data_IF_500283993667
#
_entry.id   IF_500283993667
#
_cell.length_a   1.000
_cell.length_b   1.000
_cell.length_c   1.000
_cell.angle_alpha   90.00
_cell.angle_beta   90.00
_cell.angle_gamma   90.00
#
_symmetry.space_group_name_H-M   'P 1'
#
loop_
_entity.id
_entity.type
_entity.pdbx_description
1 polymer ?
#
# COMPACT_ATOMS: atom_id res chain seq x y z
N UNK A 1 -15.50 6.87 3.54
CA UNK A 1 -15.24 8.52 3.50
C UNK A 1 -16.27 8.84 2.55
N UNK A 2 -16.32 10.14 2.87
CA UNK A 2 -17.98 10.72 2.52
C UNK A 2 -17.35 11.77 1.38
N UNK A 3 -17.90 11.76 0.21
CA UNK A 3 -17.78 13.09 -0.67
C UNK A 3 -18.90 14.60 0.16
N UNK A 4 -19.92 14.22 0.05
CA UNK A 4 -20.56 15.60 0.43
C UNK A 4 -21.79 14.72 1.86
N UNK A 5 -22.75 15.92 2.74
CA UNK A 5 -23.35 15.78 3.38
C UNK A 5 -22.49 14.62 4.75
N UNK A 6 -21.35 14.75 4.93
CA UNK A 6 -20.72 14.60 6.47
C UNK A 6 -21.15 14.25 7.13
N UNK A 7 -21.90 16.47 7.27
CA UNK A 7 -22.59 16.61 8.89
C UNK A 7 -24.08 15.51 9.04
N UNK A 8 -24.43 14.94 8.20
CA UNK A 8 -25.46 14.41 8.39
C UNK A 8 -25.65 12.59 8.60
N UNK A 9 -24.20 11.97 9.02
CA UNK A 9 -23.57 11.12 8.92
C UNK A 9 -24.13 10.62 10.48
N UNK A 10 -23.86 10.87 11.57
CA UNK A 10 -24.27 10.73 12.40
C UNK A 10 -25.86 10.73 13.01
N UNK A 11 -26.60 11.45 12.28
CA UNK A 11 -27.81 11.16 12.32
C UNK A 11 -28.69 10.08 11.70
N UNK A 12 -27.96 9.99 10.86
CA UNK A 12 -28.52 8.60 9.89
C UNK A 12 -28.19 6.81 10.09
N UNK A 13 -27.06 7.02 9.97
CA UNK A 13 -27.01 5.61 10.40
C UNK A 13 -25.59 5.79 11.68
N UNK A 14 -26.09 5.07 12.72
CA UNK A 14 -25.04 4.77 13.58
C UNK A 14 -24.46 2.82 12.76
N UNK A 15 -23.40 2.80 12.25
CA UNK A 15 -23.32 1.55 11.74
C UNK A 15 -21.98 1.50 13.50
N UNK A 16 -22.98 1.50 14.30
CA UNK A 16 -22.36 1.27 15.72
C UNK A 16 -21.94 0.33 15.54
N UNK A 17 -20.96 -0.11 16.13
CA UNK A 17 -20.31 -1.05 17.13
C UNK A 17 -20.85 -2.37 17.55
N UNK A 18 -21.95 -1.88 18.42
CA UNK A 18 -23.00 -2.51 18.84
C UNK A 18 -24.05 -2.95 18.03
N UNK A 19 -24.08 -2.31 16.41
CA UNK A 19 -25.71 -2.83 15.88
C UNK A 19 -24.47 -4.46 15.31
N UNK A 20 -23.20 -4.14 15.07
CA UNK A 20 -22.54 -5.41 14.68
C UNK A 20 -22.41 -6.41 15.48
N UNK A 21 -22.61 -6.06 17.02
CA UNK A 21 -22.49 -6.91 18.08
C UNK A 21 -23.55 -7.83 18.38
N UNK A 22 -24.59 -7.35 17.74
CA UNK A 22 -26.10 -7.82 18.23
C UNK A 22 -26.67 -9.02 16.61
N UNK A 23 -25.85 -8.23 15.73
CA UNK A 23 -26.16 -8.88 14.15
C UNK A 23 -25.07 -9.84 13.84
N UNK A 24 -25.43 -10.70 13.82
CA UNK A 24 -23.88 -12.38 13.37
C UNK A 24 -23.88 -12.20 11.67
N UNK A 25 -24.90 -11.01 10.80
CA UNK A 25 -24.71 -11.03 9.50
C UNK A 25 -23.73 -9.63 9.76
N UNK A 26 -23.48 -8.97 10.54
CA UNK A 26 -22.51 -7.75 10.81
C UNK A 26 -21.07 -7.57 9.94
N UNK A 27 -20.57 -8.55 10.37
CA UNK A 27 -19.16 -9.39 9.74
C UNK A 27 -18.92 -9.55 8.16
N UNK A 28 -20.18 -9.56 7.35
CA UNK A 28 -20.24 -10.01 6.43
C UNK A 28 -20.19 -8.25 5.70
N UNK A 29 -18.91 -7.75 4.48
CA UNK A 29 -19.15 -6.54 3.53
C UNK A 29 -20.16 -6.06 3.24
N UNK A 30 -21.30 -7.04 2.47
CA UNK A 30 -22.55 -6.87 1.96
C UNK A 30 -23.05 -6.59 3.09
N UNK A 31 -22.95 -6.25 4.25
CA UNK A 31 -23.69 -5.77 5.53
C UNK A 31 -23.23 -4.10 5.08
N UNK A 32 -22.23 -4.10 5.22
CA UNK A 32 -21.50 -2.72 5.24
C UNK A 32 -22.27 -1.89 3.83
N UNK A 33 -22.02 -2.76 2.79
CA UNK A 33 -22.49 -2.24 1.35
C UNK A 33 -23.55 -1.30 1.43
N UNK A 34 -25.01 -2.48 1.90
CA UNK A 34 -26.26 -2.13 1.94
C UNK A 34 -26.25 -1.14 2.73
N UNK A 35 -25.44 -0.40 3.84
CA UNK A 35 -25.76 0.42 4.62
C UNK A 35 -24.94 2.03 3.79
N UNK A 36 -23.99 1.66 2.74
CA UNK A 36 -23.51 2.31 2.62
C UNK A 36 -24.68 2.75 0.94
N UNK A 37 -25.26 1.69 0.27
CA UNK A 37 -26.34 2.40 -0.43
C UNK A 37 -27.70 2.94 0.01
N UNK A 38 -28.17 2.64 1.38
CA UNK A 38 -28.88 3.34 2.09
C UNK A 38 -28.77 4.56 2.65
N UNK A 39 -27.56 4.94 2.62
CA UNK A 39 -26.98 6.17 2.89
C UNK A 39 -26.83 7.19 1.62
N UNK A 40 -26.27 6.65 0.38
CA UNK A 40 -26.77 7.57 -1.06
C UNK A 40 -28.28 7.68 -0.99
N UNK A 41 -28.86 6.67 -1.18
CA UNK A 41 -30.38 6.71 -1.59
C UNK A 41 -30.93 7.82 -0.43
N UNK A 42 -30.75 7.90 0.75
CA UNK A 42 -31.14 8.52 2.07
C UNK A 42 -30.88 10.03 1.83
N UNK A 43 -29.53 9.99 1.53
CA UNK A 43 -29.05 11.39 1.46
C UNK A 43 -28.91 12.40 -0.34
N UNK A 44 -28.81 11.40 -1.14
CA UNK A 44 -27.67 11.92 -2.28
C UNK A 44 -26.67 12.32 -2.18
N UNK A 45 -26.21 11.80 -0.80
CA UNK A 45 -24.46 12.29 -0.68
C UNK A 45 -23.53 10.55 -1.66
N UNK A 46 -22.46 10.67 -1.36
CA UNK A 46 -21.79 9.94 -2.05
C UNK A 46 -20.28 9.61 -1.12
N UNK A 47 -20.20 8.55 -1.22
CA UNK A 47 -19.66 7.44 -0.16
C UNK A 47 -18.81 6.30 -0.44
N UNK A 48 -17.63 6.25 0.06
CA UNK A 48 -16.82 4.96 -0.06
C UNK A 48 -16.58 3.88 0.55
N UNK A 49 -15.99 2.86 0.92
CA UNK A 49 -15.51 2.14 2.03
C UNK A 49 -13.86 1.98 1.85
N UNK A 50 -13.12 1.88 2.59
CA UNK A 50 -11.48 1.49 2.97
C UNK A 50 -11.08 0.67 3.58
N UNK A 51 -11.11 -0.64 3.28
CA UNK A 51 -10.41 -1.69 3.89
C UNK A 51 -9.16 -1.13 4.11
N UNK A 52 -8.74 -1.93 5.78
CA UNK A 52 -7.49 -1.74 6.37
C UNK A 52 -7.39 -2.63 7.37
N UNK A 53 -6.13 -2.70 7.51
CA UNK A 53 -5.31 -3.67 8.25
C UNK A 53 -5.70 -5.11 7.60
N UNK A 54 -5.08 -5.41 6.45
CA UNK A 54 -5.42 -6.87 5.38
C UNK A 54 -4.17 -8.19 5.99
N UNK A 55 -3.30 -7.36 6.66
CA UNK A 55 -2.40 -8.27 7.16
C UNK A 55 -2.78 -9.02 8.49
N UNK A 56 -3.96 -8.25 9.09
CA UNK A 56 -4.68 -8.67 10.36
C UNK A 56 -5.61 -9.85 9.49
N UNK A 57 -6.19 -9.92 8.88
CA UNK A 57 -7.51 -9.97 8.15
C UNK A 57 -7.53 -11.75 8.28
N UNK A 58 -6.31 -12.60 8.80
CA UNK A 58 -6.69 -14.02 8.81
C UNK A 58 -7.07 -14.70 7.76
N UNK A 59 -6.18 -14.02 6.23
CA UNK A 59 -6.91 -14.02 5.43
C UNK A 59 -7.85 -13.91 4.36
N UNK A 60 -9.06 -13.61 5.20
CA UNK A 60 -10.33 -12.85 4.58
C UNK A 60 -10.48 -11.56 3.78
N UNK A 61 -9.34 -11.17 3.59
CA UNK A 61 -9.28 -9.21 3.28
C UNK A 61 -9.59 -9.57 1.69
N UNK A 62 -8.77 -10.15 1.07
CA UNK A 62 -8.28 -10.89 -0.31
C UNK A 62 -9.06 -12.18 -0.56
N UNK A 63 -10.00 -12.78 -0.12
CA UNK A 63 -10.24 -14.16 -0.18
C UNK A 63 -10.71 -14.09 -1.31
N UNK A 64 -10.65 -15.54 -2.41
CA UNK A 64 -11.52 -16.24 -3.47
C UNK A 64 -12.82 -16.33 -3.45
N UNK A 65 -13.42 -16.66 -1.66
CA UNK A 65 -14.91 -17.25 -1.46
C UNK A 65 -15.31 -16.25 -1.01
N UNK A 66 -17.12 -16.10 -0.22
CA UNK A 66 -17.30 -15.27 0.36
C UNK A 66 -18.27 -16.59 1.48
N UNK A 67 -18.79 -15.65 2.07
CA UNK A 67 -20.02 -16.47 3.03
C UNK A 67 -20.80 -17.19 2.83
N UNK A 68 -21.01 -17.32 1.27
CA UNK A 68 -22.11 -18.07 0.79
C UNK A 68 -21.58 -19.15 -0.17
N UNK A 69 -20.37 -18.94 -0.42
CA UNK A 69 -19.84 -19.71 -1.17
C UNK A 69 -18.32 -18.67 -2.17
N UNK A 70 -18.33 -19.54 -3.37
CA UNK A 70 -17.27 -18.94 -4.46
C UNK A 70 -18.35 -17.75 -4.90
N UNK A 71 -16.93 -16.66 -4.98
CA UNK A 71 -17.26 -15.17 -5.64
C UNK A 71 -17.70 -15.32 -6.79
N UNK A 72 -18.88 -14.65 -7.01
CA UNK A 72 -19.77 -14.09 -8.30
C UNK A 72 -19.58 -12.72 -8.81
N UNK A 73 -20.04 -12.71 -10.24
CA UNK A 73 -20.04 -11.05 -10.31
C UNK A 73 -20.84 -10.13 -9.84
N UNK A 74 -21.93 -10.32 -9.24
CA UNK A 74 -23.08 -9.64 -8.20
C UNK A 74 -22.02 -8.55 -7.31
N UNK A 75 -21.31 -9.91 -6.25
CA UNK A 75 -20.45 -9.50 -5.37
C UNK A 75 -18.84 -8.95 -5.86
N UNK A 76 -18.38 -9.18 -6.64
CA UNK A 76 -17.17 -8.73 -7.18
C UNK A 76 -17.37 -7.27 -7.73
N UNK A 77 -18.70 -7.40 -8.25
CA UNK A 77 -19.08 -5.72 -9.05
C UNK A 77 -19.65 -4.83 -7.45
N UNK A 78 -20.29 -5.23 -7.02
CA UNK A 78 -20.31 -4.74 -5.15
C UNK A 78 -19.19 -4.23 -4.53
N UNK A 79 -17.70 -5.29 -4.17
CA UNK A 79 -17.05 -5.04 -3.98
C UNK A 79 -16.20 -3.54 -4.60
N UNK A 80 -15.88 -3.65 -6.26
CA UNK A 80 -15.17 -2.97 -6.40
C UNK A 80 -16.04 -1.38 -6.54
N UNK A 81 -17.42 -1.31 -6.56
CA UNK A 81 -18.55 -0.20 -6.59
C UNK A 81 -17.82 0.86 -4.77
N UNK A 82 -17.88 -0.35 -3.86
CA UNK A 82 -17.56 0.52 -2.72
C UNK A 82 -16.39 0.51 -1.89
N UNK A 83 -15.71 -0.45 -2.50
CA UNK A 83 -14.15 -0.37 -1.93
C UNK A 83 -12.93 -0.06 -3.10
N UNK A 84 -13.26 1.19 -3.71
CA UNK A 84 -12.13 1.44 -4.70
C UNK A 84 -10.67 1.55 -4.60
N UNK A 85 -10.25 1.47 -2.82
CA UNK A 85 -9.05 1.67 -2.76
C UNK A 85 -9.22 1.05 -1.06
N UNK A 86 -7.91 0.64 -1.01
CA UNK A 86 -7.33 0.02 0.34
C UNK A 86 -6.17 0.37 0.99
N UNK A 87 -6.03 0.58 2.58
CA UNK A 87 -4.95 0.36 2.66
C UNK A 87 -4.06 -0.56 2.73
N UNK A 88 -2.34 0.04 2.19
CA UNK A 88 -1.24 -0.87 2.53
C UNK A 88 -0.26 -0.63 3.24
N UNK A 89 -0.16 0.24 4.13
CA UNK A 89 0.79 0.53 5.56
C UNK A 89 0.24 1.45 6.25
N UNK A 90 0.20 1.05 7.56
CA UNK A 90 -0.17 1.71 8.71
C UNK A 90 0.48 1.27 9.75
N UNK A 91 0.64 1.77 11.26
CA UNK A 91 1.51 1.12 12.21
C UNK A 91 1.36 0.32 12.55
N UNK A 92 0.46 -0.93 12.36
CA UNK A 92 0.28 -1.99 12.96
C UNK A 92 0.72 -3.37 11.75
N UNK A 93 2.04 -2.49 10.85
CA UNK A 93 2.16 -2.89 9.62
C UNK A 93 2.11 -2.79 8.37
N UNK A 94 3.15 -2.97 7.34
CA UNK A 94 3.01 -3.17 6.22
C UNK A 94 2.30 -4.38 5.54
N UNK A 95 1.76 -3.88 4.37
CA UNK A 95 0.44 -5.42 3.73
C UNK A 95 0.98 -5.06 1.95
N UNK A 96 1.96 -4.55 1.52
CA UNK A 96 2.23 -4.72 0.15
C UNK A 96 2.69 -6.08 0.18
N UNK A 97 3.83 -6.37 0.38
CA UNK A 97 3.76 -8.17 0.74
C UNK A 97 4.98 -8.61 1.55
N UNK A 98 4.87 -10.06 1.42
CA UNK A 98 5.15 -11.07 2.31
C UNK A 98 6.40 -11.91 1.61
N UNK A 99 7.61 -11.91 2.56
CA UNK A 99 8.91 -12.40 1.59
C UNK A 99 8.59 -13.85 1.10
N UNK A 100 7.49 -14.68 2.48
CA UNK A 100 7.21 -16.20 2.00
C UNK A 100 6.15 -16.12 0.68
N UNK A 101 5.49 -15.23 0.03
CA UNK A 101 4.48 -14.94 -0.83
C UNK A 101 4.98 -14.60 -2.10
N UNK A 102 6.58 -13.39 -1.85
CA UNK A 102 7.16 -13.13 -2.82
C UNK A 102 8.35 -13.41 -2.44
N UNK A 103 9.81 -14.58 -2.79
CA UNK A 103 10.38 -14.74 -2.06
C UNK A 103 11.56 -14.58 -3.16
N UNK A 104 11.36 -13.90 -4.03
CA UNK A 104 11.81 -13.33 -5.19
C UNK A 104 12.38 -11.65 -4.72
N UNK A 105 11.77 -11.26 -4.02
CA UNK A 105 11.86 -9.60 -3.81
C UNK A 105 12.57 -9.38 -2.38
N UNK A 106 13.23 -8.74 -2.24
CA UNK A 106 14.37 -8.08 -1.55
C UNK A 106 13.99 -7.79 -0.47
N UNK A 107 13.05 -6.30 -1.06
CA UNK A 107 11.99 -5.56 -0.09
C UNK A 107 11.23 -6.01 0.26
N UNK A 108 10.19 -7.39 0.43
CA UNK A 108 9.58 -7.86 0.81
C UNK A 108 8.99 -8.06 2.35
N UNK A 109 10.12 -8.10 2.99
CA UNK A 109 10.72 -8.24 4.15
C UNK A 109 10.33 -6.87 5.17
N UNK A 110 9.53 -5.90 4.82
CA UNK A 110 9.02 -4.56 5.37
C UNK A 110 8.30 -4.52 6.51
N UNK A 111 8.41 -4.22 8.13
CA UNK A 111 7.74 -3.94 8.87
C UNK A 111 6.34 -4.71 8.63
N UNK A 112 6.82 -6.28 8.54
CA UNK A 112 5.70 -7.20 8.22
C UNK A 112 5.25 -7.46 10.12
N UNK A 113 3.56 -7.67 10.09
CA UNK A 113 3.09 -7.65 11.11
C UNK A 113 1.90 -8.72 11.07
N UNK A 114 2.76 -10.14 11.33
CA UNK A 114 2.01 -12.00 10.86
C UNK A 114 1.90 -12.53 11.76
N UNK A 115 2.19 -12.10 13.10
CA UNK A 115 1.97 -13.17 13.59
C UNK A 115 0.49 -13.64 14.20
N UNK A 116 -0.46 -12.62 14.11
CA UNK A 116 -1.93 -13.01 14.56
C UNK A 116 -3.17 -12.17 14.17
N UNK A 117 -4.21 -12.17 14.27
CA UNK A 117 -5.57 -11.55 13.69
C UNK A 117 -5.09 -10.05 14.53
N UNK A 118 -6.11 -9.06 13.96
CA UNK A 118 -6.12 -8.12 14.83
C UNK A 118 -6.94 -7.89 16.30
N UNK A 119 -7.22 -9.26 16.81
CA UNK A 119 -7.61 -9.29 18.13
C UNK A 119 -6.95 -10.52 19.22
N UNK A 120 -5.75 -10.71 18.20
CA UNK A 120 -4.61 -11.91 18.94
C UNK A 120 -5.40 -12.94 19.20
N UNK A 121 -6.46 -13.40 18.93
CA UNK A 121 -7.21 -14.17 19.16
C UNK A 121 -6.70 -15.79 18.30
N UNK A 122 -5.66 -15.41 17.20
CA UNK A 122 -5.66 -16.65 16.33
C UNK A 122 -4.40 -16.43 15.88
N UNK A 123 -3.55 -17.27 15.59
CA UNK A 123 -2.29 -17.02 15.27
C UNK A 123 -2.39 -16.94 13.77
N UNK A 124 -1.04 -16.87 12.73
CA UNK A 124 -0.78 -16.75 11.32
C UNK A 124 -0.71 -18.02 10.99
N UNK A 125 -1.53 -18.39 10.02
CA UNK A 125 -1.28 -19.83 9.45
C UNK A 125 -0.50 -19.36 7.78
N UNK A 126 -0.07 -19.98 7.21
CA UNK A 126 0.91 -20.01 5.62
C UNK A 126 0.17 -19.44 4.62
N UNK A 127 -1.24 -20.50 4.62
CA UNK A 127 -2.63 -20.18 4.70
C UNK A 127 -3.11 -19.22 4.31
N UNK A 128 -3.08 -18.35 5.35
CA UNK A 128 -3.65 -17.25 5.80
C UNK A 128 -3.03 -16.05 4.63
N UNK A 129 -2.02 -16.33 4.63
CA UNK A 129 -0.87 -14.87 4.21
C UNK A 129 -1.44 -14.56 2.58
N UNK A 130 -1.57 -15.50 1.86
CA UNK A 130 -2.29 -14.73 0.24
C UNK A 130 -3.02 -14.15 0.34
N UNK A 131 -4.37 -14.30 1.21
CA UNK A 131 -5.68 -13.64 1.34
C UNK A 131 -5.40 -12.51 2.13
N UNK A 132 -3.79 -11.82 2.98
CA UNK A 132 -3.63 -10.91 3.44
C UNK A 132 -2.99 -9.96 3.10
N UNK A 133 -2.42 -10.17 1.99
CA UNK A 133 -1.38 -9.50 1.40
C UNK A 133 -1.80 -8.52 0.50
N UNK A 134 -1.61 -7.30 -0.24
CA UNK A 134 -2.28 -6.29 -1.20
C UNK A 134 -1.68 -6.76 -2.37
N UNK A 135 -0.51 -7.04 -2.65
CA UNK A 135 -0.07 -7.77 -3.84
C UNK A 135 -0.29 -9.13 -4.21
N UNK A 136 -0.90 -10.05 -3.05
CA UNK A 136 -1.72 -11.07 -3.59
C UNK A 136 -3.29 -10.77 -4.22
N UNK A 137 -3.74 -10.14 -3.46
CA UNK A 137 -5.04 -9.39 -3.45
C UNK A 137 -5.06 -8.81 -5.25
N UNK A 138 -4.23 -8.33 -5.44
CA UNK A 138 -4.10 -7.42 -7.10
C UNK A 138 -3.62 -9.12 -8.32
N UNK A 139 -3.01 -9.74 -7.82
CA UNK A 139 -3.00 -11.21 -8.25
C UNK A 139 -4.48 -12.23 -8.48
N UNK A 140 -5.18 -12.39 -7.02
CA UNK A 140 -6.11 -12.80 -7.26
C UNK A 140 -7.23 -12.06 -8.00
N UNK A 141 -7.20 -10.43 -7.88
CA UNK A 141 -8.20 -10.29 -8.57
C UNK A 141 -8.39 -10.36 -10.13
N UNK A 142 -6.94 -10.39 -10.99
CA UNK A 142 -7.03 -10.94 -12.31
C UNK A 142 -7.48 -12.64 -12.30
N UNK A 143 -7.48 -13.41 -11.89
CA UNK A 143 -7.60 -14.95 -11.91
C UNK A 143 -9.45 -15.06 -11.38
N UNK A 144 -10.15 -13.79 -10.65
CA UNK A 144 -11.39 -13.57 -10.67
C UNK A 144 -12.46 -12.76 -11.74
N UNK A 145 -11.49 -12.25 -12.25
CA UNK A 145 -12.11 -11.36 -13.24
C UNK A 145 -12.07 -12.19 -14.48
N UNK A 146 -11.23 -13.62 -14.74
CA UNK A 146 -11.35 -14.45 -15.89
C UNK A 146 -12.17 -15.42 -15.50
N UNK A 147 -12.58 -15.48 -14.24
CA UNK A 147 -13.71 -16.82 -13.74
C UNK A 147 -15.25 -16.04 -14.04
N UNK A 148 -15.28 -14.71 -13.60
CA UNK A 148 -16.30 -14.22 -13.27
C UNK A 148 -16.48 -12.84 -14.35
N UNK A 149 -15.95 -12.44 -14.94
CA UNK A 149 -16.28 -11.40 -15.51
C UNK A 149 -15.92 -9.86 -15.08
N UNK A 150 -15.51 -9.96 -13.66
CA UNK A 150 -15.05 -8.68 -12.73
C UNK A 150 -14.28 -8.95 -12.09
N UNK A 151 -12.90 -7.57 -11.66
CA UNK A 151 -12.01 -7.78 -10.83
C UNK A 151 -12.69 -7.17 -9.56
N UNK A 152 -12.69 -7.48 -8.20
CA UNK A 152 -13.11 -7.41 -7.14
C UNK A 152 -11.99 -6.92 -6.48
N UNK A 153 -10.87 -6.87 -7.01
CA UNK A 153 -9.29 -5.76 -6.14
C UNK A 153 -8.70 -5.39 -7.29
N UNK A 154 -9.35 -4.37 -7.73
CA UNK A 154 -9.14 -3.59 -9.11
C UNK A 154 -8.99 -2.35 -8.19
N UNK A 155 -8.36 -2.09 -7.12
CA UNK A 155 -8.56 -0.93 -6.31
C UNK A 155 -7.03 -0.30 -6.27
N UNK A 156 -6.99 0.88 -5.93
CA UNK A 156 -5.75 1.66 -5.69
C UNK A 156 -5.39 1.33 -4.22
N UNK A 157 -3.93 2.14 -3.80
CA UNK A 157 -3.31 2.26 -2.54
C UNK A 157 -3.40 3.26 -2.26
N UNK A 158 -3.53 3.17 -0.89
CA UNK A 158 -3.47 4.83 0.17
C UNK A 158 -2.47 3.86 1.40
N UNK A 159 -1.58 4.57 2.05
CA UNK A 159 -1.27 4.91 3.82
C UNK A 159 -1.91 5.50 4.12
N UNK A 160 -2.26 4.95 5.94
CA UNK A 160 -2.57 5.50 6.91
C UNK A 160 -1.58 5.94 8.41
N UNK A 161 -1.82 6.30 8.97
CA UNK A 161 -1.09 6.67 10.80
C UNK A 161 -1.66 5.63 11.44
N UNK A 162 -3.49 5.33 11.34
CA UNK A 162 -3.78 4.80 12.50
C UNK A 162 -3.63 5.06 13.87
N UNK A 163 -3.14 6.51 14.33
CA UNK A 163 -2.99 6.99 15.49
C UNK A 163 -4.07 7.29 15.92
N UNK A 164 -4.38 6.90 17.31
CA UNK A 164 -5.60 7.23 17.80
C UNK A 164 -4.76 8.61 18.82
N UNK A 165 -4.60 9.02 18.22
CA UNK A 165 -3.58 10.60 19.43
C UNK A 165 -4.02 11.72 18.75
N UNK A 166 -3.79 13.00 19.17
CA UNK A 166 -3.93 14.11 18.40
C UNK A 166 -2.79 15.11 17.91
N UNK A 167 -1.83 13.44 18.24
CA UNK A 167 -0.24 13.75 17.67
C UNK A 167 -0.02 13.35 16.62
N UNK A 168 -0.42 12.99 15.44
CA UNK A 168 -0.68 11.42 14.32
C UNK A 168 0.67 12.33 13.71
N UNK A 169 1.75 11.22 13.51
CA UNK A 169 2.73 11.38 12.69
C UNK A 169 3.14 10.40 11.86
N UNK A 170 4.37 10.54 10.63
CA UNK A 170 4.22 9.23 10.17
C UNK A 170 5.77 9.30 10.15
N UNK A 171 6.50 10.36 10.83
CA UNK A 171 8.13 10.94 10.81
C UNK A 171 8.85 9.85 11.80
N UNK A 172 9.41 9.26 11.47
CA UNK A 172 10.64 8.69 12.45
C UNK A 172 10.93 9.09 13.58
N UNK A 173 11.92 10.16 13.53
CA UNK A 173 12.62 11.37 14.67
C UNK A 173 11.34 11.63 15.18
N UNK A 174 9.78 11.56 14.92
CA UNK A 174 9.09 12.26 16.10
C UNK A 174 7.52 11.51 15.97
N UNK A 175 7.96 10.18 16.23
CA UNK A 175 7.32 9.13 16.17
C UNK A 175 6.84 9.10 17.77
N UNK A 176 4.82 8.95 17.76
CA UNK A 176 4.24 8.96 18.90
C UNK A 176 3.64 7.88 19.24
N UNK A 177 3.53 6.90 18.26
CA UNK A 177 2.54 5.95 18.86
C UNK A 177 1.47 5.84 18.27
N UNK A 178 0.55 4.61 18.63
CA UNK A 178 -0.35 4.45 18.36
C UNK A 178 -1.96 5.57 19.34
N UNK A 179 -1.10 5.59 20.42
CA UNK A 179 -2.14 5.83 21.74
C UNK A 179 -1.26 6.49 22.96
N UNK A 180 -2.07 7.14 23.67
CA UNK A 180 -1.14 7.63 24.89
C UNK A 180 -0.32 6.43 25.79
N UNK A 181 -0.48 5.20 25.91
CA UNK A 181 0.19 3.90 26.43
C UNK A 181 1.18 3.76 25.93
N UNK A 182 1.58 4.00 24.20
CA UNK A 182 2.67 3.62 23.49
C UNK A 182 3.12 4.26 23.30
N UNK A 183 2.82 5.52 23.98
CA UNK A 183 4.19 6.86 23.86
C UNK A 183 5.45 6.69 23.44
N UNK A 184 6.10 7.87 23.61
CA UNK A 184 7.76 7.92 23.90
C UNK A 184 7.82 7.83 25.31
N UNK A 185 8.04 6.52 25.71
CA UNK A 185 9.26 6.16 27.06
C UNK A 185 10.08 4.96 27.60
N UNK A 186 11.15 4.88 28.46
CA UNK A 186 12.16 4.34 28.36
C UNK A 186 11.30 2.79 27.69
N UNK A 187 10.61 2.14 28.23
CA UNK A 187 10.21 0.99 27.93
C UNK A 187 9.31 0.99 26.71
N UNK A 188 9.69 1.18 26.07
CA UNK A 188 8.36 1.70 24.53
C UNK A 188 9.26 0.13 24.04
N UNK A 189 10.24 0.11 23.96
CA UNK A 189 10.96 -0.66 22.75
C UNK A 189 11.01 -2.19 23.72
N UNK A 190 10.92 -2.24 24.87
CA UNK A 190 10.69 -3.66 25.22
C UNK A 190 9.01 -4.20 25.65
N UNK A 191 8.47 -3.13 26.04
CA UNK A 191 6.76 -3.27 26.23
C UNK A 191 5.94 -3.99 25.11
N UNK A 192 5.21 -4.93 25.86
CA UNK A 192 3.93 -5.10 24.60
C UNK A 192 2.88 -4.35 24.30
N UNK A 193 3.15 -4.83 23.37
CA UNK A 193 1.67 -4.25 22.50
C UNK A 193 0.21 -5.13 22.73
N UNK A 194 0.20 -6.15 22.86
CA UNK A 194 -0.92 -6.62 22.91
C UNK A 194 -0.64 -8.62 23.52
N UNK A 195 -0.70 -9.15 24.81
CA UNK A 195 -0.34 -10.45 25.43
C UNK A 195 -1.58 -11.03 25.50
N UNK A 196 -2.88 -10.87 25.08
CA UNK A 196 -4.42 -12.00 25.33
C UNK A 196 -5.15 -11.26 24.09
N UNK A 197 -5.19 -12.91 23.77
CA UNK A 197 -6.55 -13.45 22.49
C UNK A 197 -7.69 -14.29 23.24
N UNK A 198 -8.56 -13.77 22.58
CA UNK A 198 -9.97 -14.50 22.65
C UNK A 198 -9.89 -16.08 22.42
N UNK A 199 -10.08 -17.30 23.66
CA UNK A 199 -9.93 -18.50 23.40
C UNK A 199 -8.33 -18.84 23.83
N UNK A 200 -7.53 -18.20 24.42
CA UNK A 200 -6.51 -18.74 25.00
C UNK A 200 -5.08 -18.67 24.08
N UNK A 201 -4.89 -18.50 22.90
CA UNK A 201 -3.85 -18.03 22.23
C UNK A 201 -3.29 -16.90 22.91
N UNK A 202 -2.03 -17.04 22.99
CA UNK A 202 -1.35 -16.02 23.14
C UNK A 202 -0.55 -15.84 21.92
N UNK A 203 -0.45 -14.45 21.55
CA UNK A 203 0.00 -13.53 20.56
C UNK A 203 0.88 -12.22 20.91
N UNK A 204 2.03 -12.43 21.62
CA UNK A 204 2.50 -10.98 21.84
C UNK A 204 3.04 -10.54 20.64
N UNK A 205 2.88 -9.55 20.45
CA UNK A 205 3.56 -8.28 19.80
C UNK A 205 4.11 -7.22 20.48
N UNK A 206 5.87 -6.83 20.28
CA UNK A 206 6.22 -5.92 20.94
C UNK A 206 5.68 -4.57 20.37
N UNK A 207 5.85 -3.38 21.26
CA UNK A 207 5.42 -2.03 20.33
C UNK A 207 6.59 -1.98 19.69
N UNK A 208 8.02 -2.45 20.18
CA UNK A 208 9.17 -2.19 18.85
C UNK A 208 8.89 -3.06 17.45
N UNK A 209 7.72 -3.44 16.98
CA UNK A 209 7.64 -4.27 16.03
C UNK A 209 7.18 -3.29 15.25
N UNK A 210 6.06 -2.20 15.98
CA UNK A 210 5.21 -1.09 14.90
C UNK A 210 5.51 -0.45 14.27
N UNK A 211 5.18 -0.01 13.05
CA UNK A 211 5.67 0.98 11.57
C UNK A 211 5.07 1.70 12.21
N UNK A 212 6.39 3.14 11.92
CA UNK A 212 6.20 4.67 12.36
C UNK A 212 4.64 5.00 11.58
N UNK A 213 4.22 4.00 9.99
CA UNK A 213 3.29 4.44 9.78
C UNK A 213 3.02 5.14 8.64
N UNK A 214 2.06 5.25 7.77
CA UNK A 214 2.01 6.13 6.12
C UNK A 214 0.88 6.74 6.29
N UNK A 215 0.92 8.08 4.96
CA UNK A 215 0.05 8.91 4.63
C UNK A 215 -0.44 8.74 3.12
N UNK A 216 -1.84 8.51 2.97
CA UNK A 216 -2.50 8.30 1.53
C UNK A 216 -1.90 9.83 0.66
N UNK A 217 -1.30 9.66 -0.14
CA UNK A 217 -1.19 10.69 -1.27
C UNK A 217 -1.96 10.56 -2.45
N UNK A 218 -2.38 12.09 -2.96
CA UNK A 218 -3.57 12.15 -3.76
C UNK A 218 -3.62 13.24 -5.22
N UNK A 219 -3.65 12.74 -6.22
CA UNK A 219 -3.21 13.57 -7.61
C UNK A 219 -4.79 13.97 -8.06
N UNK A 220 -5.53 15.23 -7.20
CA UNK A 220 -6.65 15.61 -7.60
C UNK A 220 -6.45 17.15 -8.06
N UNK A 221 -7.64 17.51 -9.16
CA UNK A 221 -7.26 18.47 -9.87
C UNK A 221 -7.67 20.15 -9.12
N UNK A 222 -8.21 19.81 -7.76
CA UNK A 222 -8.24 21.03 -6.65
C UNK A 222 -8.19 20.24 -5.39
N UNK A 223 -7.83 21.01 -4.51
CA UNK A 223 -7.73 20.96 -2.98
C UNK A 223 -9.13 21.12 -2.24
N UNK A 224 -10.07 20.26 -3.01
CA UNK A 224 -11.70 20.42 -2.75
C UNK A 224 -12.15 19.03 -1.85
N UNK A 225 -13.07 18.79 -1.12
CA UNK A 225 -13.22 17.57 -0.81
C UNK A 225 -13.87 16.76 -1.69
N UNK A 226 -14.74 17.31 -3.12
CA UNK A 226 -15.29 16.75 -3.99
C UNK A 226 -14.08 16.00 -4.78
N UNK A 227 -12.93 16.85 -5.41
CA UNK A 227 -11.98 16.32 -6.30
C UNK A 227 -11.32 15.63 -5.64
N UNK A 228 -10.82 15.68 -3.87
CA UNK A 228 -10.31 14.54 -3.51
C UNK A 228 -11.22 13.37 -3.62
N UNK A 229 -12.29 13.34 -3.11
CA UNK A 229 -13.21 11.82 -3.22
C UNK A 229 -13.38 11.18 -4.72
N UNK A 230 -13.22 11.97 -5.73
CA UNK A 230 -13.13 11.48 -7.18
C UNK A 230 -12.02 10.94 -7.42
N UNK A 231 -11.03 11.66 -7.15
CA UNK A 231 -9.63 10.94 -7.39
C UNK A 231 -9.68 9.83 -6.33
N UNK A 232 -9.73 9.66 -5.27
CA UNK A 232 -10.28 8.41 -4.30
C UNK A 232 -10.60 6.97 -5.59
N UNK A 233 -12.07 7.47 -6.08
CA UNK A 233 -12.96 6.64 -6.94
C UNK A 233 -12.60 6.68 -8.09
N UNK A 234 -11.58 6.98 -8.86
CA UNK A 234 -10.58 7.02 -9.79
C UNK A 234 -9.11 6.34 -9.72
N UNK A 235 -8.85 6.14 -8.28
CA UNK A 235 -8.18 5.27 -7.91
C UNK A 235 -6.37 6.18 -8.14
N UNK A 236 -6.82 7.53 -8.54
CA UNK A 236 -5.10 8.19 -8.72
C UNK A 236 -4.95 8.57 -7.26
N UNK A 237 -4.29 7.73 -6.62
CA UNK A 237 -3.66 7.82 -5.29
C UNK A 237 -2.61 6.71 -4.97
N UNK A 238 -1.57 6.81 -3.98
CA UNK A 238 -0.53 6.47 -3.66
C UNK A 238 -0.38 5.95 -2.31
N UNK A 239 0.19 5.64 -1.83
CA UNK A 239 1.06 5.15 -0.42
C UNK A 239 2.00 5.65 -0.38
N UNK A 240 2.55 6.39 0.73
CA UNK A 240 3.95 7.00 1.34
C UNK A 240 4.13 5.99 2.82
N UNK A 241 5.24 5.21 3.20
CA UNK A 241 5.49 4.78 4.65
C UNK A 241 5.68 6.06 5.58
N UNK A 242 5.68 7.41 5.01
CA UNK A 242 6.02 8.46 6.05
C UNK A 242 6.52 9.73 5.13
N UNK A 243 7.55 9.10 4.33
CA UNK A 243 8.27 10.97 3.96
C UNK A 243 7.35 11.36 2.73
N UNK A 244 6.87 12.38 2.80
CA UNK A 244 5.88 12.94 1.62
C UNK A 244 6.97 12.79 0.02
N UNK A 245 7.26 11.37 -0.70
CA UNK A 245 7.72 11.13 -1.93
C UNK A 245 6.68 11.53 -2.55
N UNK A 246 6.88 12.31 -3.35
CA UNK A 246 6.20 12.46 -4.74
C UNK A 246 6.82 11.88 -5.72
N UNK A 247 5.39 11.60 -6.39
CA UNK A 247 5.73 9.84 -7.28
C UNK A 247 4.10 10.62 -8.48
N UNK A 248 4.70 10.07 -9.82
CA UNK A 248 3.46 10.39 -11.30
C UNK A 248 3.73 8.80 -11.84
N UNK A 249 2.76 8.27 -11.96
CA UNK A 249 3.31 7.43 -12.77
C UNK A 249 2.14 7.41 -14.34
N UNK A 250 2.43 7.16 -14.88
CA UNK A 250 1.53 6.54 -16.06
C UNK A 250 1.85 5.45 -17.23
N UNK A 251 0.50 5.44 -17.40
CA UNK A 251 1.23 3.87 -18.89
C UNK A 251 0.12 4.03 -19.90
N UNK A 252 1.03 3.56 -21.28
CA UNK A 252 0.67 3.92 -22.77
C UNK A 252 1.14 3.03 -23.97
N UNK A 253 1.45 3.57 -24.75
CA UNK A 253 2.04 3.17 -25.91
C UNK A 253 3.06 3.43 -27.02
N UNK A 254 2.86 5.02 -26.84
CA UNK A 254 3.69 5.89 -27.20
C UNK A 254 4.29 7.26 -26.65
N UNK A 255 4.73 6.81 -25.60
CA UNK A 255 5.52 7.72 -24.88
C UNK A 255 6.64 7.97 -25.64
N UNK A 256 7.52 8.98 -25.33
CA UNK A 256 9.07 9.36 -25.68
C UNK A 256 9.81 9.99 -25.26
N UNK A 257 11.08 10.18 -25.33
CA UNK A 257 11.90 10.77 -24.09
C UNK A 257 11.39 12.12 -23.74
N UNK A 258 11.00 12.86 -25.17
CA UNK A 258 10.36 14.24 -24.71
C UNK A 258 9.32 14.33 -23.83
N UNK A 259 8.29 13.61 -23.92
CA UNK A 259 7.39 13.30 -22.80
C UNK A 259 7.75 13.04 -21.69
N UNK A 260 8.56 12.38 -20.82
CA UNK A 260 9.72 12.50 -20.01
C UNK A 260 10.19 13.27 -19.34
N UNK A 261 10.79 14.45 -20.20
CA UNK A 261 11.63 15.48 -20.02
C UNK A 261 10.52 16.91 -20.11
N UNK A 262 9.51 16.77 -20.53
CA UNK A 262 8.21 17.86 -20.75
C UNK A 262 8.22 18.93 -19.85
N UNK A 263 8.14 19.83 -19.61
CA UNK A 263 7.77 20.65 -18.78
C UNK A 263 6.51 21.02 -17.88
N UNK A 264 5.47 20.01 -18.84
CA UNK A 264 4.64 19.67 -18.00
C UNK A 264 4.57 18.21 -18.36
N UNK A 265 5.31 17.25 -17.77
CA UNK A 265 4.79 15.99 -17.44
C UNK A 265 3.81 15.59 -17.06
N UNK A 266 3.14 15.97 -16.30
CA UNK A 266 1.35 15.54 -16.05
C UNK A 266 0.45 15.86 -17.18
N UNK A 267 0.84 16.77 -17.53
CA UNK A 267 0.32 16.64 -19.16
C UNK A 267 0.31 15.98 -19.97
N UNK A 268 1.84 15.48 -20.24
CA UNK A 268 2.17 14.46 -21.01
C UNK A 268 1.74 13.41 -20.68
N UNK A 269 1.75 12.45 -19.57
CA UNK A 269 1.41 11.66 -19.30
C UNK A 269 -0.33 11.39 -19.58
N UNK A 270 -1.06 12.60 -19.35
CA UNK A 270 -2.55 12.15 -19.32
C UNK A 270 -3.05 12.55 -20.94
N UNK A 271 -1.99 12.94 -21.83
CA UNK A 271 -2.20 13.01 -23.30
C UNK A 271 -2.13 11.87 -23.91
N UNK A 272 -0.73 11.09 -23.67
CA UNK A 272 -0.37 9.79 -24.22
C UNK A 272 -0.56 8.30 -23.42
N UNK A 273 -1.24 8.35 -22.24
CA UNK A 273 -2.20 7.28 -21.31
C UNK A 273 -3.01 7.61 -20.57
N UNK A 274 -2.72 6.75 -19.53
CA UNK A 274 -3.22 6.72 -18.29
C UNK A 274 -2.19 6.86 -17.02
N UNK A 275 -2.71 7.43 -15.96
CA UNK A 275 -2.56 7.68 -14.70
C UNK A 275 -2.32 6.30 -14.06
N UNK A 276 -1.70 6.14 -12.86
CA UNK A 276 -2.30 5.10 -11.81
C UNK A 276 -3.14 4.77 -11.72
N UNK A 277 -3.74 4.15 -11.33
CA UNK A 277 -4.83 3.42 -11.01
C UNK A 277 -6.22 3.05 -12.40
N UNK A 278 -5.56 3.78 -13.54
CA UNK A 278 -6.21 3.78 -14.81
C UNK A 278 -5.62 2.18 -15.56
N UNK A 279 -6.69 2.21 -16.62
CA UNK A 279 -6.59 0.87 -17.58
C UNK A 279 -6.72 1.15 -18.72
N UNK A 280 -5.32 0.36 -19.03
CA UNK A 280 -4.77 0.42 -20.43
C UNK A 280 -5.83 -0.33 -21.37
N UNK A 281 -5.67 -0.11 -22.64
CA UNK A 281 -6.72 -0.71 -23.89
C UNK A 281 -5.56 -1.78 -24.44
N UNK A 282 -6.10 -2.85 -24.49
CA UNK A 282 -5.70 -3.99 -25.21
C UNK A 282 -4.89 -3.41 -26.41
N UNK A 283 -3.70 -3.82 -26.64
CA UNK A 283 -2.87 -3.95 -27.66
C UNK A 283 -1.70 -4.54 -28.04
N UNK A 284 -1.66 -4.82 -29.51
CA UNK A 284 -0.48 -5.72 -29.74
C UNK A 284 1.27 -5.47 -29.51
N UNK A 285 1.03 -3.79 -29.15
CA UNK A 285 2.37 -3.21 -28.72
C UNK A 285 2.52 -3.38 -26.94
N UNK A 286 3.84 -4.06 -26.75
CA UNK A 286 4.09 -3.33 -25.46
C UNK A 286 4.19 -2.01 -24.97
N UNK A 287 3.04 -2.27 -23.55
CA UNK A 287 3.30 -1.17 -23.22
C UNK A 287 4.57 0.41 -22.27
N UNK A 288 4.16 1.29 -22.68
CA UNK A 288 5.50 2.16 -22.39
C UNK A 288 4.78 2.79 -20.66
N UNK A 289 5.67 2.47 -19.52
CA UNK A 289 5.46 3.95 -18.44
C UNK A 289 6.02 4.52 -18.23
N UNK A 290 5.63 5.48 -17.74
CA UNK A 290 6.55 6.91 -17.47
C UNK A 290 6.66 6.84 -16.28
N UNK A 291 7.51 7.35 -15.23
CA UNK A 291 7.72 7.67 -14.06
C UNK A 291 8.75 8.91 -13.64
N UNK A 292 8.15 9.35 -12.58
CA UNK A 292 8.85 10.47 -12.32
C UNK A 292 8.63 10.47 -10.12
N UNK A 293 9.44 10.54 -9.60
CA UNK A 293 9.85 10.60 -7.87
C UNK A 293 10.77 11.60 -7.53
N UNK A 294 10.12 12.74 -7.10
CA UNK A 294 11.11 13.62 -6.45
C UNK A 294 10.64 13.17 -4.47
N UNK A 295 11.99 12.77 -4.01
CA UNK A 295 12.31 12.64 -2.60
C UNK A 295 11.29 14.00 -1.58
N UNK A 296 10.88 13.79 -0.66
CA UNK A 296 10.69 14.71 0.56
C UNK A 296 11.60 15.65 0.78
N UNK A 297 11.36 16.71 0.76
CA UNK A 297 12.26 17.86 0.41
C UNK A 297 12.97 17.91 2.10
N UNK A 298 12.25 16.69 3.23
CA UNK A 298 13.24 17.02 4.28
C UNK A 298 13.19 15.64 4.53
N UNK A 299 13.32 14.81 3.58
CA UNK A 299 13.76 13.36 3.61
C UNK A 299 14.72 13.03 3.13
N UNK A 300 15.34 11.66 3.27
CA UNK A 300 16.50 10.77 2.07
C UNK A 300 15.99 10.95 0.77
N UNK A 301 17.25 10.48 0.68
CA UNK A 301 17.59 10.53 -1.16
C UNK A 301 17.16 9.17 -1.26
N UNK A 302 16.97 9.56 -2.67
CA UNK A 302 15.85 8.11 -3.44
C UNK A 302 17.52 7.02 -3.73
N UNK A 303 17.08 5.96 -3.14
CA UNK A 303 17.65 4.61 -3.93
C UNK A 303 17.24 4.28 -5.24
N UNK A 304 15.96 3.98 -5.70
CA UNK A 304 15.62 3.58 -6.58
C UNK A 304 13.88 3.41 -7.23
N UNK A 305 13.44 3.33 -8.25
CA UNK A 305 12.74 2.98 -9.18
C UNK A 305 12.23 1.82 -8.80
N UNK A 306 11.21 0.96 -8.49
CA UNK A 306 10.69 -0.64 -8.83
C UNK A 306 9.53 -0.32 -9.41
N UNK A 307 8.92 -1.28 -10.94
CA UNK A 307 8.00 -1.96 -11.37
C UNK A 307 7.98 -3.23 -10.58
N UNK A 308 6.59 -3.26 -10.43
CA UNK A 308 6.03 -4.72 -10.11
C UNK A 308 4.98 -5.35 -11.02
N UNK A 309 4.90 -6.09 -11.91
CA UNK A 309 4.20 -7.06 -12.41
C UNK A 309 3.61 -7.93 -11.94
N UNK A 310 2.70 -8.53 -11.93
CA UNK A 310 1.36 -9.30 -11.87
C UNK A 310 0.84 -9.40 -12.82
N UNK A 311 1.12 -11.00 -13.08
CA UNK A 311 0.13 -11.55 -14.01
C UNK A 311 -0.85 -12.51 -14.20
N UNK A 312 -1.43 -13.34 -15.12
CA UNK A 312 -2.26 -14.42 -15.11
C UNK A 312 -2.15 -15.13 -16.59
N UNK A 313 -1.39 -16.43 -16.33
CA UNK A 313 -0.70 -16.86 -17.69
C UNK A 313 -1.88 -17.92 -18.13
N UNK A 314 -2.15 -18.25 -19.19
CA UNK A 314 -2.75 -19.05 -20.03
C UNK A 314 -3.72 -20.76 -19.30
N UNK A 315 -2.25 -20.94 -18.83
CA UNK A 315 -2.50 -22.66 -17.57
C UNK A 315 -3.21 -21.95 -16.60
N UNK A 316 -4.17 -20.88 -16.15
CA UNK A 316 -4.10 -19.76 -15.01
C UNK A 316 -3.55 -20.05 -13.93
N UNK A 317 -2.38 -19.60 -14.12
CA UNK A 317 -1.25 -19.66 -12.81
C UNK A 317 -1.08 -18.19 -12.83
N UNK A 318 -0.93 -17.49 -11.22
CA UNK A 318 -0.32 -16.28 -11.36
C UNK A 318 1.03 -15.67 -10.76
N UNK A 319 1.81 -14.95 -11.20
CA UNK A 319 2.97 -14.69 -11.46
C UNK A 319 3.26 -13.37 -10.81
N UNK A 320 4.45 -13.12 -10.71
CA UNK A 320 4.97 -11.72 -10.46
C UNK A 320 6.36 -11.81 -10.89
N UNK A 321 7.04 -10.66 -11.23
CA UNK A 321 8.11 -9.97 -11.46
C UNK A 321 8.36 -8.43 -11.06
N UNK A 322 9.76 -8.17 -9.84
CA UNK A 322 10.02 -6.91 -10.16
C UNK A 322 11.06 -6.41 -11.30
N UNK A 323 11.21 -5.09 -11.57
CA UNK A 323 11.94 -4.20 -12.34
C UNK A 323 12.45 -3.20 -11.75
N UNK A 324 14.05 -3.18 -11.40
CA UNK A 324 14.61 -2.16 -11.22
C UNK A 324 14.92 -0.93 -12.22
N UNK A 325 14.05 0.12 -12.77
CA UNK A 325 13.81 0.82 -14.03
C UNK A 325 14.21 2.18 -13.60
N UNK A 326 14.51 2.67 -12.40
CA UNK A 326 15.58 4.05 -12.05
C UNK A 326 16.71 3.53 -11.16
N UNK A 327 17.90 4.00 -11.11
CA UNK A 327 18.51 3.60 -9.64
C UNK A 327 19.46 4.88 -9.87
N UNK A 328 19.97 4.88 -8.43
CA UNK A 328 20.96 6.25 -8.28
C UNK A 328 22.25 6.19 -7.72
N UNK A 329 22.82 7.17 -8.44
CA UNK A 329 24.72 6.83 -8.28
C UNK A 329 25.03 6.55 -9.47
N UNK A 330 24.53 6.37 -10.18
CA UNK A 330 24.81 5.67 -11.53
C UNK A 330 25.19 4.50 -11.66
N UNK A 331 24.55 3.72 -11.04
CA UNK A 331 24.27 2.40 -10.61
C UNK A 331 23.93 1.34 -11.63
N UNK A 332 24.69 0.53 -12.34
CA UNK A 332 23.43 -0.45 -13.65
C UNK A 332 22.59 -1.46 -13.20
N UNK A 333 21.77 -1.31 -13.76
CA UNK A 333 20.65 -2.25 -14.18
C UNK A 333 21.32 -3.22 -14.87
N UNK A 334 21.03 -4.80 -14.52
CA UNK A 334 21.45 -5.47 -15.52
C UNK A 334 20.45 -6.28 -16.68
N UNK A 335 20.45 -7.49 -17.30
CA UNK A 335 19.85 -7.48 -18.65
C UNK A 335 18.47 -7.97 -17.73
N UNK A 336 18.94 -9.04 -16.71
CA UNK A 336 17.19 -9.63 -15.93
C UNK A 336 16.53 -8.18 -14.99
N UNK A 337 16.71 -6.75 -15.09
CA UNK A 337 16.56 -5.90 -14.81
C UNK A 337 16.42 -5.57 -13.49
N UNK A 338 17.47 -6.42 -12.50
CA UNK A 338 18.05 -6.03 -11.54
C UNK A 338 19.28 -5.16 -11.08
N UNK A 339 19.50 -4.48 -10.38
CA UNK A 339 20.47 -4.24 -9.83
C UNK A 339 21.29 -4.75 -9.11
N UNK A 340 22.63 -5.25 -9.05
CA UNK A 340 23.26 -6.30 -7.67
C UNK A 340 23.92 -5.17 -7.17
N UNK A 341 24.35 -4.07 -7.03
CA UNK A 341 25.04 -3.01 -6.35
C UNK A 341 23.65 -2.18 -5.47
N UNK A 342 24.13 -2.67 -3.85
CA UNK A 342 23.04 -1.67 -3.14
C UNK A 342 23.50 -0.38 -2.98
N UNK A 343 22.84 0.53 -2.51
CA UNK A 343 22.75 1.87 -2.22
C UNK A 343 24.16 2.63 -1.79
N UNK A 344 24.19 1.34 -0.68
CA UNK A 344 25.06 1.29 0.44
C UNK A 344 24.34 1.78 1.60
N UNK A 345 24.87 2.58 2.58
CA UNK A 345 23.98 3.11 4.45
C UNK A 345 24.88 3.98 5.10
N UNK A 346 24.61 5.05 5.15
CA UNK A 346 24.98 6.32 5.77
C UNK A 346 24.66 6.86 7.29
N UNK A 347 23.75 5.61 7.99
CA UNK A 347 23.40 5.74 8.84
C UNK A 347 24.52 5.55 10.11
N UNK A 348 24.76 7.22 10.84
CA UNK A 348 24.55 6.87 12.31
C UNK A 348 23.87 6.17 13.31
N UNK A 349 24.50 5.31 13.71
CA UNK A 349 23.24 4.46 14.67
C UNK A 349 23.53 5.19 16.30
N UNK A 350 24.25 5.63 16.61
CA UNK A 350 24.83 5.90 17.88
C UNK A 350 24.36 7.81 17.81
N UNK A 351 23.68 7.83 17.10
CA UNK A 351 23.36 9.28 16.87
C UNK A 351 21.93 9.58 16.32
N UNK A 352 21.80 8.31 15.84
CA UNK A 352 20.10 8.05 15.38
C UNK A 352 20.12 9.60 14.26
N UNK A 353 20.87 9.46 13.04
CA UNK A 353 21.45 10.32 12.22
C UNK A 353 22.14 9.66 10.84
N UNK A 354 21.76 10.21 9.83
CA UNK A 354 22.10 9.98 8.26
C UNK A 354 22.40 10.90 7.21
N UNK A 355 23.29 10.79 6.39
CA UNK A 355 23.69 11.54 5.76
C UNK A 355 23.16 11.56 3.98
N UNK A 356 22.38 12.22 3.33
CA UNK A 356 22.27 12.17 1.94
C UNK A 356 23.18 12.31 0.75
N UNK A 357 24.45 11.55 1.28
CA UNK A 357 25.52 11.50 0.00
C UNK A 357 25.72 11.00 -0.86
N UNK A 358 24.25 10.00 -0.59
CA UNK A 358 24.23 9.03 -1.69
C UNK A 358 22.84 9.34 -2.10
N UNK A 359 22.37 8.44 -3.26
CA UNK A 359 21.15 8.52 -3.71
C UNK A 359 20.92 9.78 -3.96
N UNK A 360 19.55 9.66 -5.20
CA UNK A 360 19.51 10.87 -5.82
C UNK A 360 18.13 11.63 -5.34
N UNK A 361 18.15 13.16 -5.58
CA UNK A 361 16.75 14.28 -5.41
C UNK A 361 15.58 13.70 -6.17
N UNK A 362 16.17 13.01 -7.34
CA UNK A 362 15.09 12.89 -8.35
C UNK A 362 15.41 11.89 -9.24
N UNK A 363 14.32 11.01 -9.62
CA UNK A 363 14.87 9.90 -10.71
C UNK A 363 13.56 9.57 -11.39
N UNK A 364 13.31 9.79 -12.76
CA UNK A 364 12.75 9.57 -13.78
C UNK A 364 13.13 8.68 -14.73
N UNK A 365 12.27 7.87 -15.17
CA UNK A 365 12.16 6.92 -16.04
C UNK A 365 11.16 6.77 -17.46
N UNK A 366 11.48 6.33 -18.64
CA UNK A 366 10.89 5.60 -19.31
C UNK A 366 10.95 4.37 -19.64
N UNK A 367 10.39 3.34 -19.40
CA UNK A 367 10.52 2.00 -19.57
C UNK A 367 9.34 1.11 -20.12
N UNK A 368 9.46 0.20 -21.08
CA UNK A 368 8.88 -0.62 -22.02
C UNK A 368 8.54 -2.15 -21.50
N UNK A 369 7.66 -2.50 -21.08
CA UNK A 369 7.77 -4.13 -20.74
C UNK A 369 8.47 -4.74 -21.43
N UNK A 370 9.80 -5.62 -21.15
CA UNK A 370 10.35 -6.82 -22.04
C UNK A 370 9.66 -8.25 -22.04
N UNK A 371 8.70 -7.93 -21.26
CA UNK A 371 7.92 -9.66 -20.98
C UNK A 371 6.73 -9.58 -21.26
N UNK A 372 6.57 -8.38 -22.45
CA UNK A 372 4.80 -8.53 -22.26
C UNK A 372 4.32 -9.80 -23.25
N UNK A 373 3.29 -10.00 -23.37
CA UNK A 373 2.35 -10.88 -23.82
C UNK A 373 1.18 -10.06 -23.63
N UNK A 374 0.32 -9.87 -25.06
CA UNK A 374 -0.61 -9.11 -24.77
C UNK A 374 -1.80 -10.18 -25.05
N UNK A 375 -1.77 -11.40 -24.92
CA UNK A 375 -2.57 -11.91 -24.52
C UNK A 375 -3.30 -12.05 -23.05
N UNK A 376 -2.24 -11.67 -22.28
CA UNK A 376 -2.13 -11.95 -20.72
C UNK A 376 -2.64 -10.68 -19.56
N UNK A 377 -3.52 -11.17 -19.21
CA UNK A 377 -4.19 -10.02 -18.16
C UNK A 377 -3.05 -9.79 -17.08
N UNK A 378 -2.87 -8.64 -17.08
CA UNK A 378 -1.53 -7.79 -15.95
C UNK A 378 -1.89 -6.79 -15.30
N UNK A 379 -1.14 -6.31 -14.14
CA UNK A 379 -1.63 -5.14 -13.34
C UNK A 379 0.19 -4.16 -13.21
N UNK A 380 0.48 -3.31 -13.17
CA UNK A 380 1.65 -2.72 -13.26
C UNK A 380 1.74 -1.79 -11.92
N UNK A 381 2.62 -2.15 -10.66
CA UNK A 381 2.68 -0.94 -9.88
C UNK A 381 4.60 0.17 -9.66
N UNK A 382 4.22 0.97 -9.22
CA UNK A 382 5.60 1.41 -8.87
C UNK A 382 6.08 1.28 -7.60
N UNK A 383 7.01 1.18 -7.16
CA UNK A 383 7.78 1.14 -5.61
C UNK A 383 8.98 2.01 -5.75
N UNK A 384 8.59 3.10 -4.76
CA UNK A 384 9.95 4.09 -5.09
C UNK A 384 10.66 4.03 -3.76
N UNK A 385 12.01 3.76 -3.56
CA UNK A 385 12.60 3.51 -1.90
C UNK A 385 13.63 4.32 -2.02
N UNK A 386 13.53 4.78 -0.87
CA UNK A 386 14.85 5.62 0.02
C UNK A 386 16.09 5.27 0.01
N UNK A 387 17.08 6.06 0.31
CA UNK A 387 18.05 5.04 1.36
C UNK A 387 18.01 5.05 2.66
N UNK A 388 18.82 4.16 3.04
CA UNK A 388 18.81 3.92 4.53
C UNK A 388 18.78 4.66 5.53
N UNK A 389 17.45 4.84 6.66
CA UNK A 389 17.26 5.79 7.30
C UNK A 389 17.30 5.44 9.17
N UNK A 390 17.90 5.84 10.20
CA UNK A 390 17.45 5.68 11.41
C UNK A 390 15.64 5.01 11.65
N UNK A 391 15.77 3.87 12.14
CA UNK A 391 14.02 3.78 12.34
C UNK A 391 14.13 4.43 14.07
N UNK A 392 12.36 4.38 14.16
CA UNK A 392 11.91 5.19 15.24
C UNK A 392 12.47 4.81 16.66
N UNK A 393 12.85 3.17 16.63
CA UNK A 393 13.49 2.66 17.58
C UNK A 393 14.79 2.80 18.00
N UNK A 394 15.71 3.60 17.15
CA UNK A 394 16.97 4.10 16.95
C UNK A 394 16.73 5.60 17.72
N UNK A 395 15.94 6.80 17.12
CA UNK A 395 15.73 7.77 17.81
C UNK A 395 15.16 7.65 19.52
N UNK A 396 14.17 6.61 19.60
CA UNK A 396 14.34 6.41 20.70
C UNK A 396 15.10 5.93 21.54
N UNK A 397 15.86 5.01 21.42
CA UNK A 397 17.60 4.49 22.00
C UNK A 397 18.78 5.67 22.58
N UNK A 398 18.34 6.44 21.19
CA UNK A 398 19.34 7.21 21.88
C UNK A 398 18.65 8.74 22.88
N UNK A 399 17.67 9.30 22.28
CA UNK A 399 16.83 9.76 23.18
C UNK A 399 16.81 9.46 24.90
N UNK A 400 16.80 8.00 24.84
CA UNK A 400 16.50 7.86 26.24
C UNK A 400 17.88 6.93 27.00
N UNK A 401 18.69 7.27 25.79
CA UNK A 401 19.90 6.23 26.12
C UNK A 401 20.00 4.81 26.87
N UNK A 402 19.57 4.27 25.41
CA UNK A 402 19.63 2.89 25.62
C UNK A 402 19.58 1.71 24.64
N UNK A 403 19.78 0.40 25.19
CA UNK A 403 20.28 -0.30 23.86
C UNK A 403 19.42 -0.79 23.36
N UNK A 404 19.62 -0.68 22.38
CA UNK A 404 18.23 -1.71 20.65
C UNK A 404 18.65 -3.01 21.29
N UNK A 405 17.17 -3.67 22.08
CA UNK A 405 17.11 -4.80 22.21
C UNK A 405 17.25 -5.78 20.85
N UNK A 406 17.57 -6.74 21.03
CA UNK A 406 17.92 -7.86 20.31
C UNK A 406 16.90 -8.28 19.14
N UNK A 407 17.40 -8.17 18.33
CA UNK A 407 16.04 -8.70 16.83
C UNK A 407 15.32 -7.14 16.23
N UNK A 408 15.62 -6.27 17.23
CA UNK A 408 14.46 -4.72 17.05
C UNK A 408 15.59 -4.19 15.82
N UNK A 409 15.11 -4.00 15.00
CA UNK A 409 15.67 -3.02 13.36
C UNK A 409 15.59 -1.62 14.09
N UNK A 410 17.41 -1.71 13.63
CA UNK A 410 17.79 -0.45 13.72
C UNK A 410 17.42 0.63 12.74
N UNK A 411 17.48 0.36 11.30
CA UNK A 411 17.56 0.64 10.47
C UNK A 411 16.02 0.44 9.51
N UNK A 412 15.66 1.57 9.10
CA UNK A 412 14.74 1.65 7.67
C UNK A 412 14.78 1.97 6.80
N UNK A 413 14.51 1.34 5.38
CA UNK A 413 14.22 1.84 4.05
C UNK A 413 13.06 2.08 3.66
N UNK A 414 11.88 3.62 3.75
CA UNK A 414 11.35 4.50 3.53
C UNK A 414 10.79 3.87 1.91
N UNK A 415 9.06 4.09 1.50
CA UNK A 415 8.64 3.68 0.52
C UNK A 415 7.62 4.31 0.27
N UNK A 416 7.32 4.19 -1.07
CA UNK A 416 5.99 4.86 -1.55
C UNK A 416 5.43 4.41 -2.74
N UNK A 417 3.97 4.01 -2.56
CA UNK A 417 3.82 2.19 -3.73
C UNK A 417 2.30 3.70 -4.62
N UNK A 418 2.55 3.17 -5.83
CA UNK A 418 1.73 3.57 -6.67
C UNK A 418 0.35 2.29 -6.64
N UNK A 419 -0.50 3.21 -6.28
CA UNK A 419 -1.84 2.60 -7.18
C UNK A 419 -1.56 1.33 -8.48
N UNK A 420 -1.95 0.58 -9.04
CA UNK A 420 -1.55 -0.14 -9.79
C UNK A 420 -2.55 0.11 -11.47
N UNK A 421 -1.71 0.22 -12.77
CA UNK A 421 -2.36 0.22 -13.82
C UNK A 421 -2.46 -1.48 -14.42
N UNK A 422 -3.31 -1.23 -15.13
CA UNK A 422 -4.11 -2.83 -15.16
C UNK A 422 -4.00 -2.67 -17.12
N UNK A 423 -4.08 -3.85 -17.47
CA UNK A 423 -3.67 -4.27 -18.49
C UNK A 423 -4.76 -5.66 -18.88
N UNK A 424 -5.45 -5.27 -19.79
CA UNK A 424 -6.82 -6.27 -19.84
C UNK A 424 -6.60 -6.80 -21.94
N UNK A 425 -6.20 -7.60 -22.43
CA UNK A 425 -6.18 -8.32 -23.39
C UNK A 425 -7.38 -8.09 -24.17
#
# INVERSE_FOLDING_TARGET
MYRDGADRVSQTHPVSVIAAMIDPTAYHPETLWRGLQDYENKTGGQVLAIPHNSNLSSGLMFDVETSTGPMNEAYARNRKRWEPVVEITQIKGDSEAHPFLSPGDEFADYDNWDKGNIFNSRLYTDQMLAGSYVREGLKRGLAIKDAVGVNPYQFGVIGSTDSHTGLATADHKNFWGKSPVVGPTPNRLTADWSTKGEGGALVTVKNSESAASGYAAVWASENTRAAIFDAFKRREVYASTGPRIAVRFFGGYNFTDDDLYAADFAAAGYRGGVPMGGELKASEQAPIFMLSALKDPKGANLDRIQIIKGWLSADGQLHERIYDVAVSDNRRIKRNGRVKQLVGNTVDIDKADYKNSIGEVALATRWTDPDFDPKQAAFYYARVLEIPTPRWTTYDAVNFDLSLPNGVPAITQERAYTSAIWYQP
#
